data_IF_191418886144
#
_entry.id   IF_191418886144
#
_cell.length_a   1.000
_cell.length_b   1.000
_cell.length_c   1.000
_cell.angle_alpha   90.00
_cell.angle_beta   90.00
_cell.angle_gamma   90.00
#
_symmetry.space_group_name_H-M   'P 1'
#
loop_
_entity.id
_entity.type
_entity.pdbx_description
1 polymer ?
#
# COMPACT_ATOMS: atom_id res chain seq x y z
N UNK A 1 22.35 -15.85 -14.90
CA UNK A 1 20.93 -16.23 -14.12
C UNK A 1 20.70 -16.44 -12.94
N UNK A 2 20.94 -15.26 -11.49
CA UNK A 2 20.55 -15.39 -10.53
C UNK A 2 19.24 -15.38 -9.99
N UNK A 3 18.51 -16.33 -9.57
CA UNK A 3 17.06 -16.00 -9.17
C UNK A 3 17.71 -15.16 -7.73
N UNK A 4 17.31 -14.18 -7.45
CA UNK A 4 16.68 -13.12 -5.96
C UNK A 4 15.79 -14.00 -5.39
N UNK A 5 16.19 -15.08 -4.65
CA UNK A 5 15.20 -15.84 -4.07
C UNK A 5 14.94 -15.18 -3.22
N UNK A 6 13.13 -14.62 -3.32
CA UNK A 6 12.30 -14.20 -2.13
C UNK A 6 12.34 -14.77 -1.19
N UNK A 7 12.73 -14.08 -0.02
CA UNK A 7 12.60 -14.92 1.50
C UNK A 7 11.37 -14.87 1.79
N UNK A 8 10.80 -15.93 1.95
CA UNK A 8 9.38 -16.43 1.80
C UNK A 8 9.22 -16.95 3.60
N UNK A 9 9.25 -16.39 4.36
CA UNK A 9 9.28 -16.42 5.76
C UNK A 9 8.76 -15.43 6.75
N UNK A 10 9.48 -13.91 6.46
CA UNK A 10 9.62 -12.98 7.51
C UNK A 10 9.11 -12.06 6.65
N UNK A 11 8.06 -11.18 5.90
CA UNK A 11 7.76 -10.21 4.90
C UNK A 11 7.80 -8.63 5.58
N UNK A 12 6.61 -9.40 6.27
CA UNK A 12 5.96 -8.32 7.61
C UNK A 12 6.71 -8.73 8.86
N UNK A 13 7.12 -7.44 9.61
CA UNK A 13 7.27 -7.98 11.21
C UNK A 13 5.71 -7.49 11.45
N UNK A 14 4.82 -7.08 10.82
CA UNK A 14 3.48 -6.54 11.63
C UNK A 14 2.65 -7.74 11.61
N UNK A 15 2.32 -8.15 13.02
CA UNK A 15 1.93 -9.06 13.79
C UNK A 15 0.15 -8.47 13.54
N UNK A 16 -0.79 -9.83 13.23
CA UNK A 16 -1.88 -9.93 13.21
C UNK A 16 -2.69 -8.88 14.20
N UNK A 17 -2.47 -9.74 15.60
CA UNK A 17 -2.78 -8.67 16.72
C UNK A 17 -2.54 -7.27 17.34
N UNK A 18 -1.29 -6.45 15.95
CA UNK A 18 -0.63 -5.59 16.66
C UNK A 18 -1.70 -4.78 15.46
N UNK A 19 -1.69 -5.43 14.22
CA UNK A 19 -2.73 -4.73 13.19
C UNK A 19 -4.21 -4.44 13.90
N UNK A 20 -4.79 -5.29 14.46
CA UNK A 20 -5.89 -5.53 14.84
C UNK A 20 -6.34 -4.61 15.88
N UNK A 21 -5.32 -4.73 17.30
CA UNK A 21 -5.27 -3.51 17.99
C UNK A 21 -5.14 -1.91 17.70
N UNK A 22 -4.58 -1.82 16.11
CA UNK A 22 -4.43 -0.47 15.38
C UNK A 22 -5.93 0.10 14.98
N UNK A 23 -6.12 -0.74 14.19
CA UNK A 23 -7.89 -0.97 13.68
C UNK A 23 -8.73 -0.84 14.76
N UNK A 24 -8.98 -1.43 15.80
CA UNK A 24 -9.63 -1.13 16.33
C UNK A 24 -9.91 0.43 17.20
N UNK A 25 -8.67 1.12 16.75
CA UNK A 25 -8.83 2.49 17.45
C UNK A 25 -9.23 3.77 16.32
N UNK A 26 -9.55 2.97 14.47
CA UNK A 26 -9.94 3.78 13.79
C UNK A 26 -11.05 4.56 13.84
N UNK A 27 -12.03 3.99 14.47
CA UNK A 27 -13.11 5.04 15.04
C UNK A 27 -13.21 5.96 15.77
N UNK A 28 -12.07 5.94 16.30
CA UNK A 28 -12.08 7.09 17.46
C UNK A 28 -10.91 8.04 17.07
N UNK A 29 -9.79 7.57 15.99
CA UNK A 29 -8.53 8.88 15.93
C UNK A 29 -8.98 9.01 13.96
N UNK A 30 -10.12 8.50 13.44
CA UNK A 30 -10.14 8.53 11.86
C UNK A 30 -8.65 8.27 11.07
N UNK A 31 -7.30 7.93 11.74
CA UNK A 31 -6.67 7.33 10.67
C UNK A 31 -5.41 6.73 12.06
N UNK A 32 -5.27 5.01 12.14
CA UNK A 32 -3.96 4.63 12.80
C UNK A 32 -2.63 4.69 11.86
N UNK A 33 -1.62 4.71 12.71
CA UNK A 33 -0.26 4.23 11.82
C UNK A 33 0.40 3.00 12.28
N UNK A 34 0.40 2.05 11.88
CA UNK A 34 1.29 0.88 11.90
C UNK A 34 2.24 0.83 11.24
N UNK A 35 3.53 0.44 11.93
CA UNK A 35 4.89 -0.08 11.36
C UNK A 35 4.78 -1.51 10.48
N UNK A 36 4.90 -1.34 9.27
CA UNK A 36 4.70 -2.90 9.04
C UNK A 36 5.70 -3.22 8.25
N UNK A 37 6.92 -2.48 8.34
CA UNK A 37 8.28 -3.19 7.28
C UNK A 37 9.39 -2.70 8.24
N UNK A 38 10.42 -3.80 7.93
CA UNK A 38 11.62 -3.42 8.54
C UNK A 38 12.64 -2.75 7.39
N UNK A 39 13.47 -2.13 7.87
CA UNK A 39 14.36 -1.62 7.35
C UNK A 39 15.25 -2.31 6.27
N UNK A 40 15.46 -3.32 6.15
CA UNK A 40 16.00 -4.23 5.52
C UNK A 40 14.94 -4.41 4.26
N UNK A 41 13.48 -4.84 5.20
CA UNK A 41 12.75 -4.90 3.88
C UNK A 41 12.15 -3.57 2.71
N UNK A 42 12.43 -2.77 3.47
CA UNK A 42 12.07 -1.48 2.98
C UNK A 42 13.59 -1.46 1.94
N UNK A 43 14.79 -1.16 1.77
CA UNK A 43 15.48 -1.50 1.25
C UNK A 43 15.19 -2.51 -0.01
N UNK A 44 15.03 -3.39 0.20
CA UNK A 44 14.81 -4.50 -0.89
C UNK A 44 13.34 -4.42 -1.70
N UNK A 45 12.48 -3.66 -1.37
CA UNK A 45 11.12 -2.96 -2.05
C UNK A 45 11.66 -1.98 -3.10
N UNK A 46 12.52 -0.87 -2.11
CA UNK A 46 13.53 0.51 -2.92
C UNK A 46 14.14 -0.39 -4.22
N UNK A 47 15.27 -1.61 -4.34
CA UNK A 47 15.15 -1.87 -5.53
C UNK A 47 14.75 -2.59 -6.20
N UNK A 48 13.55 -3.31 -6.03
CA UNK A 48 12.83 -3.67 -6.76
C UNK A 48 11.85 -2.54 -7.38
N UNK A 49 11.64 -1.61 -7.09
CA UNK A 49 10.93 -0.54 -7.59
C UNK A 49 11.72 0.37 -8.12
N UNK A 50 12.92 0.56 -8.29
CA UNK A 50 14.07 1.20 -9.58
C UNK A 50 13.87 1.00 -10.79
N UNK A 51 13.85 -0.22 -11.48
CA UNK A 51 13.39 -1.14 -12.19
C UNK A 51 12.17 -1.14 -13.06
N UNK A 52 11.30 -0.29 -12.22
CA UNK A 52 10.04 0.20 -12.92
C UNK A 52 9.77 1.06 -14.18
N UNK A 53 9.01 1.03 -15.15
CA UNK A 53 9.08 2.19 -15.95
C UNK A 53 7.86 3.33 -15.19
N UNK A 54 8.59 4.93 -14.67
CA UNK A 54 8.12 5.56 -14.27
C UNK A 54 7.54 6.89 -15.33
N UNK A 55 6.84 7.04 -15.08
CA UNK A 55 6.36 8.20 -16.06
C UNK A 55 5.91 9.24 -15.29
N UNK A 56 6.07 10.68 -14.92
CA UNK A 56 5.82 11.88 -14.91
C UNK A 56 4.08 12.21 -14.04
N UNK A 57 3.84 12.25 -13.06
CA UNK A 57 2.04 12.79 -12.59
C UNK A 57 1.98 13.71 -13.57
N UNK A 58 0.74 14.00 -14.29
CA UNK A 58 0.11 15.02 -14.80
C UNK A 58 0.46 16.13 -13.52
N UNK A 59 0.75 17.42 -14.00
CA UNK A 59 1.14 18.80 -12.95
C UNK A 59 0.28 18.97 -12.21
N UNK A 60 -1.44 19.34 -12.04
CA UNK A 60 -2.55 19.45 -11.57
C UNK A 60 -3.26 18.72 -11.07
N UNK A 61 -3.85 18.23 -9.93
CA UNK A 61 -4.72 17.20 -10.25
C UNK A 61 -6.00 18.03 -9.05
N UNK A 62 -7.33 18.10 -9.01
CA UNK A 62 -7.65 18.90 -8.14
C UNK A 62 -8.77 20.26 -8.97
N UNK A 63 -9.47 21.06 -8.45
CA UNK A 63 -10.89 21.90 -8.89
C UNK A 63 -9.83 23.15 -8.87
N UNK A 64 -10.05 23.84 -9.91
CA UNK A 64 -9.33 24.86 -9.94
C UNK A 64 -9.23 26.20 -8.79
N UNK A 65 -10.66 26.00 -7.83
CA UNK A 65 -10.20 26.77 -7.07
C UNK A 65 -9.60 25.98 -5.70
N UNK A 66 -8.71 24.84 -5.87
CA UNK A 66 -7.85 24.53 -4.74
C UNK A 66 -6.84 23.25 -5.89
N UNK A 67 -5.83 23.86 -6.57
CA UNK A 67 -4.63 23.41 -7.43
C UNK A 67 -4.17 22.29 -6.56
N UNK A 68 -4.03 20.88 -6.79
CA UNK A 68 -3.28 19.90 -6.12
C UNK A 68 -2.15 19.89 -7.31
N UNK A 69 -0.67 20.31 -6.68
CA UNK A 69 0.08 20.24 -7.64
C UNK A 69 0.45 18.82 -7.15
N UNK A 70 1.15 18.51 -8.39
CA UNK A 70 1.54 17.07 -8.78
C UNK A 70 3.31 16.93 -8.23
N UNK A 71 4.19 16.60 -8.08
CA UNK A 71 5.74 16.99 -8.24
C UNK A 71 6.58 15.29 -8.05
N UNK A 72 5.57 14.35 -8.18
CA UNK A 72 6.00 12.99 -8.17
C UNK A 72 5.99 12.09 -9.61
N UNK A 73 6.48 10.56 -9.44
CA UNK A 73 6.23 9.96 -10.88
C UNK A 73 5.26 8.75 -10.26
N UNK A 74 4.80 8.26 -11.33
CA UNK A 74 3.57 7.18 -11.38
C UNK A 74 4.50 6.05 -11.95
N UNK A 75 4.04 4.54 -11.43
CA UNK A 75 4.34 3.53 -12.12
C UNK A 75 2.67 2.76 -12.26
N UNK A 76 1.90 2.73 -13.18
CA UNK A 76 0.46 2.72 -12.82
C UNK A 76 0.38 0.99 -13.58
N UNK A 77 1.15 0.46 -14.83
CA UNK A 77 1.20 -0.83 -15.44
C UNK A 77 2.10 -1.45 -14.72
N UNK A 78 2.14 -2.18 -13.42
CA UNK A 78 2.95 -2.86 -12.67
C UNK A 78 3.03 -4.03 -13.21
N UNK A 79 3.76 -4.58 -14.08
CA UNK A 79 3.45 -6.46 -14.37
C UNK A 79 2.99 -6.94 -13.23
N UNK A 80 1.47 -8.26 -13.90
CA UNK A 80 1.10 -9.09 -12.80
C UNK A 80 2.54 -10.12 -11.93
N UNK A 81 3.47 -10.29 -12.89
CA UNK A 81 4.61 -11.18 -12.64
C UNK A 81 5.51 -10.73 -11.65
N UNK A 82 5.29 -9.36 -11.42
CA UNK A 82 6.01 -8.39 -10.16
C UNK A 82 6.22 -8.79 -8.86
N UNK A 83 7.44 -8.91 -8.32
CA UNK A 83 7.24 -9.69 -7.09
C UNK A 83 6.66 -8.36 -5.95
N UNK A 84 6.21 -7.22 -6.16
CA UNK A 84 5.55 -6.50 -5.61
C UNK A 84 3.88 -6.72 -5.71
N UNK A 85 3.13 -7.92 -6.36
CA UNK A 85 1.84 -8.42 -6.45
C UNK A 85 2.02 -9.64 -5.21
N UNK A 86 3.10 -10.60 -5.18
CA UNK A 86 3.22 -11.30 -4.13
C UNK A 86 3.57 -10.58 -2.66
N UNK A 87 3.86 -9.34 -2.51
CA UNK A 87 3.61 -8.58 -1.57
C UNK A 87 2.35 -7.96 -1.22
N UNK A 88 1.85 -7.40 -1.85
CA UNK A 88 0.46 -6.73 -1.67
C UNK A 88 -0.67 -7.83 -1.70
N UNK A 89 -0.39 -9.70 -2.01
CA UNK A 89 -1.30 -10.25 -1.98
C UNK A 89 -0.96 -10.87 -0.32
N UNK A 90 0.43 -10.88 0.22
CA UNK A 90 1.09 -10.61 1.68
C UNK A 90 0.09 -10.37 2.53
N UNK A 91 0.24 -8.93 2.22
CA UNK A 91 -0.41 -7.62 2.87
C UNK A 91 -1.94 -7.86 3.04
N UNK A 92 -2.21 -8.25 2.03
CA UNK A 92 -4.06 -8.48 1.98
C UNK A 92 -4.08 -9.70 2.99
N UNK A 93 -3.53 -10.73 3.12
CA UNK A 93 -3.87 -11.79 3.89
C UNK A 93 -3.52 -11.11 5.03
N UNK A 94 -2.60 -10.58 5.95
CA UNK A 94 -2.37 -10.06 7.03
C UNK A 94 -3.96 -9.21 7.22
N UNK A 95 -4.09 -8.30 6.72
CA UNK A 95 -5.62 -7.41 6.87
C UNK A 95 -6.71 -8.10 6.48
N UNK A 96 -6.52 -9.25 6.00
CA UNK A 96 -8.18 -10.03 6.14
C UNK A 96 -8.06 -11.01 7.14
N UNK A 97 -6.96 -11.23 7.65
CA UNK A 97 -6.99 -11.67 9.24
C UNK A 97 -7.15 -11.03 10.62
N UNK A 98 -6.59 -10.14 10.21
CA UNK A 98 -7.07 -8.81 11.11
C UNK A 98 -8.72 -8.45 11.33
N UNK A 99 -8.79 -8.41 9.97
CA UNK A 99 -10.49 -7.74 9.57
C UNK A 99 -11.27 -8.41 9.92
N UNK A 100 -11.12 -10.31 9.56
CA UNK A 100 -11.86 -11.46 9.86
C UNK A 100 -12.35 -11.31 10.97
N UNK A 101 -11.81 -10.98 12.24
CA UNK A 101 -12.01 -11.23 13.64
C UNK A 101 -12.50 -10.56 14.14
N UNK A 102 -13.21 -8.99 13.97
CA UNK A 102 -13.97 -7.81 14.50
C UNK A 102 -15.44 -7.88 13.59
N UNK A 103 -15.99 -8.69 13.13
CA UNK A 103 -17.15 -9.32 12.28
C UNK A 103 -17.32 -7.63 11.10
N UNK A 104 -16.36 -6.88 11.28
CA UNK A 104 -16.36 -5.82 10.03
C UNK A 104 -16.12 -5.93 8.83
N UNK A 105 -16.22 -6.96 8.55
CA UNK A 105 -15.86 -7.75 6.83
C UNK A 105 -17.06 -9.00 6.41
N UNK A 106 -18.09 -8.72 6.17
CA UNK A 106 -18.93 -9.99 5.31
C UNK A 106 -18.15 -10.73 5.43
N UNK A 107 -18.43 -12.23 5.67
CA UNK A 107 -17.74 -13.26 5.28
C UNK A 107 -17.45 -13.76 3.71
N UNK A 108 -18.12 -13.16 3.18
CA UNK A 108 -18.14 -13.28 1.25
C UNK A 108 -17.47 -12.35 0.39
N UNK A 109 -17.09 -11.36 1.56
CA UNK A 109 -16.18 -10.31 1.04
C UNK A 109 -14.34 -10.24 1.07
N UNK A 110 -14.02 -11.14 0.63
CA UNK A 110 -12.16 -11.65 1.19
C UNK A 110 -11.87 -9.91 0.19
N UNK A 111 -11.05 -9.28 1.12
CA UNK A 111 -10.37 -8.19 1.04
C UNK A 111 -8.96 -8.79 0.28
N UNK A 112 -9.31 -8.20 -0.96
CA UNK A 112 -8.00 -7.56 -1.70
C UNK A 112 -7.49 -6.42 -2.24
N UNK A 113 -6.42 -6.25 -2.45
CA UNK A 113 -5.76 -5.15 -3.23
C UNK A 113 -6.05 -5.39 -4.53
N UNK A 114 -6.92 -4.36 -5.26
CA UNK A 114 -7.22 -4.72 -6.77
C UNK A 114 -6.91 -4.01 -7.48
N UNK A 115 -5.55 -3.62 -7.33
CA UNK A 115 -4.92 -2.23 -7.69
C UNK A 115 -3.19 -2.02 -7.05
N UNK A 116 -2.25 -2.01 -8.04
CA UNK A 116 -1.12 -1.43 -7.58
C UNK A 116 -0.53 -0.20 -8.30
N UNK A 117 -0.08 0.53 -7.55
CA UNK A 117 0.17 2.06 -8.63
C UNK A 117 1.32 2.50 -7.57
N UNK A 118 2.58 2.36 -8.32
CA UNK A 118 3.94 2.97 -7.34
C UNK A 118 3.96 4.33 -7.46
N UNK A 119 4.69 4.99 -6.30
CA UNK A 119 4.75 6.22 -6.70
C UNK A 119 5.90 6.64 -6.23
N UNK A 120 7.14 7.16 -6.83
CA UNK A 120 8.42 7.89 -6.72
C UNK A 120 8.48 8.93 -6.39
N UNK A 121 9.49 9.71 -5.15
CA UNK A 121 9.66 11.20 -5.78
C UNK A 121 11.17 11.54 -5.41
N UNK A 122 11.47 11.78 -6.93
CA UNK A 122 12.77 12.38 -6.48
C UNK A 122 13.13 13.26 -5.99
N UNK A 123 14.64 13.10 -6.06
CA UNK A 123 15.40 14.95 -5.17
C UNK A 123 14.59 16.22 -5.28
N UNK A 124 14.46 16.76 -4.97
CA UNK A 124 13.74 17.76 -5.04
C UNK A 124 12.23 17.79 -5.15
N UNK A 125 11.38 17.09 -4.76
CA UNK A 125 9.93 16.85 -4.56
C UNK A 125 10.00 17.70 -2.98
N UNK A 126 8.67 18.05 -2.90
CA UNK A 126 7.58 18.57 -1.90
C UNK A 126 7.39 17.64 -0.74
N UNK A 127 7.04 16.48 -1.47
CA UNK A 127 6.18 15.29 -0.77
C UNK A 127 7.07 14.28 -0.04
N UNK A 128 6.34 13.47 0.49
CA UNK A 128 7.10 12.59 1.49
C UNK A 128 7.63 11.41 0.96
N UNK A 129 8.99 10.65 0.97
CA UNK A 129 9.29 9.80 0.63
C UNK A 129 8.27 8.23 -0.07
N UNK A 130 8.32 7.46 -1.04
CA UNK A 130 7.43 6.64 -1.60
C UNK A 130 5.99 5.97 -1.04
N UNK A 131 5.51 6.22 -1.49
CA UNK A 131 4.21 5.63 -1.18
C UNK A 131 3.48 4.40 -2.23
N UNK A 132 2.80 3.51 -1.35
CA UNK A 132 2.32 2.34 -2.20
C UNK A 132 1.00 2.32 -1.75
N UNK A 133 0.23 2.93 -2.77
CA UNK A 133 -0.89 2.89 -2.58
C UNK A 133 -1.77 2.20 -3.13
N UNK A 134 -2.49 1.07 -2.19
CA UNK A 134 -2.80 0.20 -2.31
C UNK A 134 -4.14 0.59 -2.42
N UNK A 135 -5.64 0.19 -2.93
CA UNK A 135 -6.99 0.55 -3.28
C UNK A 135 -8.00 -0.72 -2.76
N UNK A 136 -9.05 -0.72 -2.16
CA UNK A 136 -9.28 -1.63 -1.66
C UNK A 136 -10.99 -1.40 -2.21
N UNK A 137 -11.30 -2.13 -3.21
CA UNK A 137 -12.86 -1.86 -3.29
C UNK A 137 -14.27 -2.77 -2.50
N UNK A 138 -15.09 -2.00 -1.99
CA UNK A 138 -15.76 -2.56 -1.03
C UNK A 138 -15.85 -2.02 0.32
N UNK A 139 -15.38 -0.98 0.86
CA UNK A 139 -15.36 -0.29 1.98
C UNK A 139 -15.78 0.77 2.07
N UNK A 140 -16.40 1.61 1.14
CA UNK A 140 -16.50 2.62 0.38
C UNK A 140 -18.40 3.14 0.99
N UNK A 141 -19.04 2.20 1.46
CA UNK A 141 -20.60 2.41 1.71
C UNK A 141 -20.63 2.54 3.34
N UNK A 142 -19.76 2.38 4.07
CA UNK A 142 -19.95 2.79 5.40
C UNK A 142 -19.34 3.46 6.06
N UNK A 143 -18.37 4.74 5.54
CA UNK A 143 -17.57 5.93 6.17
C UNK A 143 -18.31 6.82 5.31
N UNK A 144 -19.66 7.23 5.26
CA UNK A 144 -20.43 8.64 5.31
C UNK A 144 -20.79 9.53 6.67
N UNK A 145 -19.83 10.56 6.80
CA UNK A 145 -20.09 11.28 7.39
C UNK A 145 -20.01 12.80 6.80
#
# INVERSE_FOLDING_TARGET
MHSMGWPTKKVLPLGQDQLRYALSGLSRQGMVAVPCLEKDVCQALVQLVDALPFHPAPPGAGSSMNPVFQDFQLCYDVPVTHALWDFAESLGRLFQAALSSDSLIEPQTAFRFNDLIVQRYTAGCRGISLIVIMSVTGWLSRFSC
#
